data_IF_559156937893
#
_entry.id   IF_559156937893
#
_cell.length_a   1.000
_cell.length_b   1.000
_cell.length_c   1.000
_cell.angle_alpha   90.00
_cell.angle_beta   90.00
_cell.angle_gamma   90.00
#
_symmetry.space_group_name_H-M   'P 1'
#
loop_
_entity.id
_entity.type
_entity.pdbx_description
1 polymer ?
#
# COMPACT_ATOMS: atom_id res chain seq x y z
N UNK A 1 -12.82 1.42 27.64
CA UNK A 1 -11.27 2.43 28.15
C UNK A 1 -11.74 3.55 26.70
N UNK A 2 -11.16 5.29 27.17
CA UNK A 2 -11.46 5.84 26.05
C UNK A 2 -10.52 5.61 25.28
N UNK A 3 -10.94 5.87 24.27
CA UNK A 3 -10.15 5.52 22.43
C UNK A 3 -8.89 6.26 22.57
N UNK A 4 -8.72 7.62 23.35
CA UNK A 4 -7.23 8.52 23.27
C UNK A 4 -6.29 7.11 24.36
N UNK A 5 -6.83 6.72 25.23
CA UNK A 5 -5.91 5.86 26.35
C UNK A 5 -5.47 4.68 25.29
N UNK A 6 -6.21 4.02 24.40
CA UNK A 6 -6.16 2.68 23.56
C UNK A 6 -5.06 3.62 22.32
N UNK A 7 -4.70 4.76 22.14
CA UNK A 7 -4.17 5.00 21.01
C UNK A 7 -2.91 5.19 21.51
N UNK A 8 -2.75 5.88 22.98
CA UNK A 8 -1.33 5.77 23.22
C UNK A 8 -0.93 4.45 23.75
N UNK A 9 -1.63 3.68 24.22
CA UNK A 9 -1.01 2.10 24.86
C UNK A 9 -0.24 1.62 23.81
N UNK A 10 -0.73 1.70 22.40
CA UNK A 10 -0.96 1.18 21.09
C UNK A 10 1.15 1.86 20.41
N UNK A 11 0.87 3.08 21.04
CA UNK A 11 2.12 4.07 20.38
C UNK A 11 2.93 3.65 21.55
N UNK A 12 2.83 3.58 22.78
CA UNK A 12 3.40 3.12 23.50
C UNK A 12 4.25 2.02 23.63
N UNK A 13 3.44 0.89 23.17
CA UNK A 13 3.93 -0.29 22.73
C UNK A 13 4.79 -0.67 21.11
N UNK A 14 4.21 0.71 20.28
CA UNK A 14 5.53 0.17 18.93
C UNK A 14 6.72 1.30 19.45
N UNK A 15 6.40 2.04 20.65
CA UNK A 15 8.52 2.65 20.87
C UNK A 15 9.03 1.93 22.04
N UNK A 16 8.05 1.09 22.76
CA UNK A 16 8.93 -0.39 23.38
C UNK A 16 9.57 -1.26 23.20
N UNK A 17 8.74 -1.76 22.08
CA UNK A 17 9.04 -2.97 21.48
C UNK A 17 9.69 -3.17 19.84
N UNK A 18 9.75 -1.34 19.37
CA UNK A 18 10.96 -1.29 18.33
C UNK A 18 12.64 -1.70 18.68
N UNK A 19 12.82 -1.37 19.68
CA UNK A 19 14.50 -1.50 20.24
C UNK A 19 14.41 -3.13 20.18
N UNK A 20 13.37 -3.42 20.83
CA UNK A 20 13.34 -5.15 21.19
C UNK A 20 13.37 -5.73 19.82
N UNK A 21 12.91 -5.46 18.84
CA UNK A 21 12.99 -5.99 17.29
C UNK A 21 14.60 -5.98 16.92
N UNK A 22 15.71 -5.54 17.52
CA UNK A 22 16.97 -5.14 17.13
C UNK A 22 17.30 -6.26 17.69
N UNK A 23 16.71 -6.48 19.09
CA UNK A 23 17.96 -7.65 20.59
C UNK A 23 17.23 -9.03 19.76
N UNK A 24 15.90 -8.83 19.55
CA UNK A 24 15.85 -10.63 19.04
C UNK A 24 16.01 -11.08 17.37
N UNK A 25 16.63 -9.98 16.84
CA UNK A 25 17.15 -10.02 15.58
C UNK A 25 16.08 -10.10 14.99
N UNK A 26 14.82 -9.77 14.78
CA UNK A 26 13.34 -10.18 13.68
C UNK A 26 13.12 -9.01 13.33
N UNK A 27 12.58 -8.81 11.90
CA UNK A 27 11.85 -7.76 11.28
C UNK A 27 10.88 -6.68 12.08
N UNK A 28 11.09 -5.62 12.39
CA UNK A 28 9.89 -5.38 13.07
C UNK A 28 8.58 -4.56 13.22
N UNK A 29 8.11 -5.80 11.75
CA UNK A 29 6.78 -5.83 11.64
C UNK A 29 6.54 -6.86 12.15
N UNK A 30 7.23 -8.14 12.02
CA UNK A 30 7.29 -9.57 12.46
C UNK A 30 7.03 -8.84 14.42
N UNK A 31 7.95 -8.49 14.65
CA UNK A 31 7.51 -8.40 16.38
C UNK A 31 6.40 -7.59 16.50
N UNK A 32 6.86 -6.48 16.03
CA UNK A 32 5.11 -5.80 16.35
C UNK A 32 3.62 -6.72 15.87
N UNK A 33 3.18 -7.33 15.33
CA UNK A 33 2.23 -8.10 14.21
C UNK A 33 2.38 -9.23 16.06
N UNK A 34 3.66 -9.81 15.91
CA UNK A 34 3.22 -10.70 17.07
C UNK A 34 2.93 -10.21 18.94
N UNK A 35 3.08 -9.36 18.93
CA UNK A 35 2.59 -8.04 20.17
C UNK A 35 1.35 -7.91 20.17
N UNK A 36 0.88 -7.24 18.95
CA UNK A 36 -0.34 -7.53 18.52
C UNK A 36 -1.97 -8.21 19.18
N UNK A 37 -1.26 -9.80 18.44
CA UNK A 37 -1.81 -10.67 19.08
C UNK A 37 -2.01 -10.94 20.50
N UNK A 38 -0.61 -10.62 20.88
CA UNK A 38 -0.60 -10.84 22.32
C UNK A 38 -1.77 -9.99 23.39
N UNK A 39 -1.37 -8.59 22.61
CA UNK A 39 -2.20 -7.80 23.73
C UNK A 39 -3.69 -7.58 23.21
N UNK A 40 -4.15 -8.72 21.80
CA UNK A 40 -5.79 -8.86 22.02
C UNK A 40 -5.53 -9.99 22.75
N UNK A 41 -5.15 -10.88 23.11
CA UNK A 41 -5.65 -11.87 24.35
C UNK A 41 -5.65 -11.23 26.11
N UNK A 42 -5.19 -10.01 26.06
CA UNK A 42 -5.55 -9.20 27.40
C UNK A 42 -6.83 -9.14 27.76
N UNK A 43 -7.43 -9.67 28.51
CA UNK A 43 -8.70 -8.88 28.86
C UNK A 43 -8.93 -7.66 29.11
N UNK A 44 -9.52 -6.54 28.71
CA UNK A 44 -9.85 -5.32 29.37
C UNK A 44 -9.00 -4.42 28.17
N UNK A 45 -8.09 -5.02 26.92
CA UNK A 45 -7.40 -4.24 25.82
C UNK A 45 -8.32 -4.39 25.04
N UNK A 46 -8.88 -3.08 24.80
CA UNK A 46 -9.79 -3.60 23.51
C UNK A 46 -9.38 -2.60 22.23
N UNK A 47 -9.05 -3.23 20.96
CA UNK A 47 -8.61 -2.11 19.68
C UNK A 47 -9.55 -0.63 19.71
N UNK A 48 -8.75 0.30 19.30
CA UNK A 48 -9.18 1.11 18.86
C UNK A 48 -10.37 0.76 18.16
N UNK A 49 -12.07 1.57 18.29
CA UNK A 49 -12.90 1.29 17.47
C UNK A 49 -12.81 2.94 16.26
N UNK A 50 -12.02 2.11 15.49
CA UNK A 50 -11.67 3.05 14.05
C UNK A 50 -12.84 2.85 12.74
N UNK A 51 -12.99 4.05 12.56
CA UNK A 51 -14.01 3.77 11.54
C UNK A 51 -13.48 3.16 10.06
N UNK A 52 -13.45 1.96 9.73
CA UNK A 52 -12.73 1.27 8.37
C UNK A 52 -12.34 2.44 7.23
N UNK A 53 -13.06 2.93 7.20
CA UNK A 53 -13.44 4.08 6.38
C UNK A 53 -12.24 4.78 6.49
N UNK A 54 -11.63 5.49 7.58
CA UNK A 54 -10.50 6.20 8.20
C UNK A 54 -8.95 5.36 8.22
N UNK A 55 -9.30 4.09 7.91
CA UNK A 55 -7.66 3.38 8.10
C UNK A 55 -7.01 3.57 6.82
N UNK A 56 -7.62 3.62 5.59
CA UNK A 56 -6.77 3.68 4.33
C UNK A 56 -6.41 5.14 3.53
N UNK A 57 -7.58 6.12 4.35
CA UNK A 57 -6.99 8.00 3.86
C UNK A 57 -6.11 8.28 5.23
N UNK A 58 -5.51 7.55 5.87
CA UNK A 58 -4.73 7.82 7.26
C UNK A 58 -3.26 6.64 7.47
N UNK A 59 -3.40 5.37 6.91
CA UNK A 59 -2.33 4.70 6.79
C UNK A 59 -1.41 4.42 5.70
N UNK A 60 -2.42 4.72 4.44
CA UNK A 60 -1.65 4.54 2.78
C UNK A 60 -0.97 5.59 2.52
N UNK A 61 -1.45 6.95 2.44
CA UNK A 61 -0.25 7.83 2.28
C UNK A 61 0.97 7.85 2.79
N UNK A 62 0.87 8.09 4.17
CA UNK A 62 2.13 8.43 4.83
C UNK A 62 3.05 6.85 4.40
N UNK A 63 2.44 5.71 4.35
CA UNK A 63 3.01 4.46 4.27
C UNK A 63 3.95 4.50 2.42
N UNK A 64 3.05 4.93 1.66
CA UNK A 64 3.32 4.75 0.29
C UNK A 64 4.64 5.49 0.15
N UNK A 65 4.23 6.80 0.36
CA UNK A 65 5.54 8.01 0.32
C UNK A 65 6.55 7.80 0.71
N UNK A 66 6.49 6.80 1.97
CA UNK A 66 7.72 6.58 2.64
C UNK A 66 8.75 5.67 1.54
N UNK A 67 7.78 4.49 1.11
CA UNK A 67 8.46 3.52 -0.15
C UNK A 67 8.83 4.64 -0.89
N UNK A 68 8.41 5.64 -1.64
CA UNK A 68 9.10 6.46 -2.71
C UNK A 68 10.05 7.02 -2.57
N UNK A 69 10.00 7.74 -0.80
CA UNK A 69 11.31 8.59 -1.11
C UNK A 69 12.93 7.15 -0.95
N UNK A 70 12.45 5.73 -0.89
CA UNK A 70 14.10 5.30 -0.80
C UNK A 70 14.70 4.81 -2.33
N UNK A 71 13.96 5.41 -3.17
CA UNK A 71 14.16 4.86 -4.58
C UNK A 71 14.64 6.32 -5.69
N UNK A 72 15.12 6.75 -6.46
CA UNK A 72 15.51 7.57 -6.93
C UNK A 72 14.71 7.57 -8.20
N UNK A 73 14.37 8.13 -8.93
CA UNK A 73 14.01 8.60 -10.22
C UNK A 73 14.61 7.93 -11.63
N UNK A 74 16.05 7.95 -11.19
CA UNK A 74 16.73 7.74 -11.89
C UNK A 74 17.27 5.83 -12.05
N UNK A 75 17.06 5.35 -10.93
CA UNK A 75 16.92 3.95 -10.58
C UNK A 75 15.71 3.49 -11.37
N UNK A 76 14.53 3.71 -11.12
CA UNK A 76 13.10 3.83 -11.26
C UNK A 76 13.25 3.86 -12.34
N UNK A 77 13.26 4.37 -13.82
CA UNK A 77 13.87 4.56 -14.78
C UNK A 77 14.27 3.54 -15.48
N UNK A 78 15.44 3.29 -15.35
CA UNK A 78 16.40 2.24 -15.68
C UNK A 78 15.65 0.79 -15.47
N UNK A 79 15.11 0.34 -14.33
CA UNK A 79 14.40 -0.94 -14.28
C UNK A 79 13.27 -1.14 -14.46
N UNK A 80 12.50 -0.13 -14.32
CA UNK A 80 11.32 0.30 -15.19
C UNK A 80 10.19 -1.11 -15.58
N UNK A 81 10.70 -1.81 -16.87
CA UNK A 81 10.22 -2.70 -17.60
C UNK A 81 10.31 -3.61 -16.81
N UNK A 82 11.56 -4.16 -16.01
CA UNK A 82 11.27 -5.57 -14.60
C UNK A 82 10.71 -5.43 -13.64
N UNK A 83 10.30 -3.52 -13.14
CA UNK A 83 9.88 -3.56 -12.38
C UNK A 83 7.75 -3.82 -12.95
N UNK A 84 7.59 -2.89 -13.52
CA UNK A 84 6.23 -3.20 -14.33
C UNK A 84 6.09 -4.42 -14.45
N UNK A 85 6.88 -5.24 -15.40
CA UNK A 85 6.79 -6.75 -15.66
C UNK A 85 6.37 -7.36 -14.16
N UNK A 86 6.89 -7.41 -13.34
CA UNK A 86 6.75 -8.16 -11.80
C UNK A 86 5.18 -7.25 -11.30
N UNK A 87 5.42 -5.84 -11.06
CA UNK A 87 4.36 -5.47 -10.43
C UNK A 87 3.04 -5.72 -10.98
N UNK A 88 2.65 -5.81 -12.59
CA UNK A 88 1.29 -6.28 -13.11
C UNK A 88 1.47 -7.53 -13.77
N UNK A 89 2.40 -8.03 -14.07
CA UNK A 89 2.67 -9.81 -14.94
C UNK A 89 2.64 -10.56 -13.55
N UNK A 90 3.38 -11.07 -12.38
CA UNK A 90 3.49 -11.12 -11.56
C UNK A 90 1.52 -11.23 -10.69
N UNK A 91 1.56 -10.09 -10.54
CA UNK A 91 -0.02 -9.93 -9.58
C UNK A 91 -1.00 -10.52 -10.13
N UNK A 92 -1.34 -10.63 -11.86
CA UNK A 92 -2.28 -11.20 -12.82
C UNK A 92 -1.98 -12.51 -12.58
N UNK A 93 -0.87 -13.27 -12.51
CA UNK A 93 -0.62 -14.55 -12.81
C UNK A 93 -0.81 -15.15 -11.34
N UNK A 94 -0.30 -14.37 -10.06
CA UNK A 94 -1.01 -14.46 -8.57
C UNK A 94 -2.79 -14.54 -8.56
N UNK A 95 -3.38 -13.98 -9.15
CA UNK A 95 -4.18 -13.40 -8.94
C UNK A 95 -5.16 -14.60 -9.65
N UNK A 96 -4.48 -15.14 -10.66
CA UNK A 96 -5.22 -16.28 -12.11
C UNK A 96 -5.00 -17.63 -11.13
N UNK A 97 -3.78 -18.17 -10.87
CA UNK A 97 -3.69 -19.10 -9.73
C UNK A 97 -4.40 -19.21 -8.74
N UNK A 98 -4.83 -18.05 -7.76
CA UNK A 98 -5.09 -17.94 -6.27
C UNK A 98 -7.01 -18.51 -6.63
N UNK A 99 -7.56 -17.53 -8.13
CA UNK A 99 -8.78 -18.22 -8.16
C UNK A 99 -9.27 -19.04 -8.70
N UNK A 100 -8.32 -19.71 -9.56
CA UNK A 100 -8.16 -21.56 -10.09
C UNK A 100 -8.39 -22.41 -8.67
N UNK A 101 -7.00 -21.87 -7.70
CA UNK A 101 -7.14 -22.92 -6.61
C UNK A 101 -8.46 -22.74 -5.46
N UNK A 102 -8.76 -21.78 -5.92
CA UNK A 102 -10.06 -20.78 -4.61
C UNK A 102 -11.79 -21.73 -5.62
N UNK A 103 -11.28 -22.02 -6.52
CA UNK A 103 -12.19 -22.70 -7.55
C UNK A 103 -12.54 -24.42 -7.31
N UNK A 104 -11.04 -25.02 -7.43
CA UNK A 104 -11.00 -26.17 -7.49
C UNK A 104 -11.66 -26.57 -5.57
N UNK A 105 -11.56 -25.57 -4.74
CA UNK A 105 -12.12 -25.83 -3.05
C UNK A 105 -13.42 -25.74 -3.36
N UNK A 106 -14.44 -25.28 -4.26
CA UNK A 106 -15.65 -24.86 -4.76
C UNK A 106 -16.12 -23.35 -4.37
N UNK A 107 -15.11 -22.83 -4.40
CA UNK A 107 -15.88 -21.40 -4.57
C UNK A 107 -16.00 -20.97 -6.01
N UNK A 108 -17.20 -20.55 -6.11
CA UNK A 108 -18.12 -19.92 -7.78
C UNK A 108 -16.66 -18.84 -8.38
N UNK A 109 -16.33 -19.04 -9.37
CA UNK A 109 -15.92 -18.14 -10.21
C UNK A 109 -15.73 -16.63 -10.06
N UNK A 110 -16.53 -16.11 -9.79
CA UNK A 110 -16.93 -14.70 -9.45
C UNK A 110 -16.24 -14.58 -8.37
N UNK A 111 -16.69 -14.82 -7.36
CA UNK A 111 -15.93 -14.91 -6.11
C UNK A 111 -14.12 -15.19 -5.70
N UNK A 112 -14.20 -16.37 -7.00
CA UNK A 112 -12.38 -16.72 -6.78
C UNK A 112 -12.11 -15.81 -7.20
N UNK A 113 -12.16 -14.86 -8.32
CA UNK A 113 -11.67 -14.02 -8.83
C UNK A 113 -11.28 -12.60 -7.85
N UNK A 114 -12.18 -12.42 -7.13
CA UNK A 114 -12.49 -11.45 -6.22
C UNK A 114 -11.17 -11.53 -5.35
N UNK A 115 -11.33 -13.35 -4.64
CA UNK A 115 -10.69 -13.49 -3.61
C UNK A 115 -8.95 -13.93 -4.08
N UNK A 116 -9.20 -13.72 -5.21
CA UNK A 116 -7.73 -14.12 -6.28
C UNK A 116 -6.74 -12.78 -5.94
N UNK A 117 -7.60 -11.65 -6.44
CA UNK A 117 -6.91 -10.17 -6.08
C UNK A 117 -7.05 -9.71 -4.87
N UNK A 118 -7.59 -10.07 -4.31
CA UNK A 118 -7.51 -9.59 -2.03
C UNK A 118 -6.00 -10.32 -2.02
N UNK A 119 -5.97 -11.60 -2.44
CA UNK A 119 -4.59 -12.26 -1.94
C UNK A 119 -3.51 -12.00 -2.75
N UNK A 120 -3.50 -11.27 -3.95
CA UNK A 120 -2.65 -11.56 -4.78
C UNK A 120 -1.38 -10.35 -4.88
N UNK A 121 -1.02 -9.15 -3.75
CA UNK A 121 -0.20 -8.95 -3.99
C UNK A 121 0.43 -9.28 -2.87
N UNK A 122 1.95 -9.07 -3.18
CA UNK A 122 2.93 -9.64 -1.75
C UNK A 122 3.53 -8.36 -1.05
N UNK A 123 3.84 -8.79 0.29
CA UNK A 123 3.82 -7.77 1.30
C UNK A 123 5.25 -7.19 0.44
N UNK A 124 5.76 -5.68 0.42
CA UNK A 124 7.32 -6.02 0.06
C UNK A 124 7.70 -5.54 1.46
N UNK A 125 7.20 -5.12 2.22
CA UNK A 125 8.41 -4.67 3.50
C UNK A 125 9.24 -5.81 3.86
N UNK A 126 8.13 -7.02 4.39
CA UNK A 126 8.75 -8.06 4.43
C UNK A 126 9.91 -8.81 3.99
N UNK A 127 9.68 -8.42 3.13
CA UNK A 127 10.83 -8.89 1.47
C UNK A 127 11.93 -8.18 1.43
N UNK A 128 11.87 -6.54 1.57
CA UNK A 128 12.85 -5.67 1.52
C UNK A 128 13.88 -5.65 2.86
N UNK A 129 12.82 -6.32 4.14
CA UNK A 129 13.64 -5.93 4.74
C UNK A 129 14.97 -7.28 4.97
N UNK A 130 14.49 -8.11 4.66
CA UNK A 130 14.83 -9.32 4.39
C UNK A 130 16.57 -9.09 3.79
N UNK A 131 15.43 -8.74 2.11
CA UNK A 131 16.96 -8.54 1.54
C UNK A 131 17.67 -7.43 1.84
N UNK A 132 17.40 -6.89 2.67
CA UNK A 132 18.96 -5.70 3.22
C UNK A 132 19.65 -6.45 3.84
N UNK A 133 19.06 -7.15 4.92
CA UNK A 133 19.51 -7.89 6.03
C UNK A 133 20.80 -8.87 5.25
N UNK A 134 20.24 -9.63 4.37
CA UNK A 134 21.24 -10.36 3.80
C UNK A 134 22.42 -9.57 2.60
N UNK A 135 22.34 -8.42 2.82
CA UNK A 135 22.88 -7.62 1.90
C UNK A 135 22.54 -8.34 0.47
N UNK A 136 21.59 -8.47 0.09
CA UNK A 136 21.37 -8.51 -1.26
C UNK A 136 21.73 -7.73 -2.32
N UNK A 137 22.23 -7.79 -3.56
CA UNK A 137 22.49 -6.53 -4.32
C UNK A 137 21.46 -5.10 -4.78
N UNK A 138 22.18 -4.18 -4.36
CA UNK A 138 20.93 -2.90 -4.81
C UNK A 138 20.34 -2.95 -6.03
N UNK A 139 20.57 -3.38 -6.87
CA UNK A 139 19.85 -3.94 -7.92
C UNK A 139 18.08 -4.54 -7.84
N UNK A 140 18.65 -5.61 -6.83
CA UNK A 140 17.51 -6.23 -6.42
C UNK A 140 16.39 -6.02 -5.62
N UNK A 141 17.11 -4.78 -4.73
CA UNK A 141 16.24 -4.08 -3.54
C UNK A 141 15.47 -3.32 -3.96
N UNK A 142 15.70 -2.43 -5.41
CA UNK A 142 15.50 -1.26 -6.04
C UNK A 142 14.57 -1.85 -7.11
N UNK A 143 14.24 -2.98 -7.06
CA UNK A 143 13.34 -3.98 -7.72
C UNK A 143 12.46 -4.25 -7.19
N UNK A 144 12.36 -4.83 -5.67
CA UNK A 144 11.40 -4.99 -5.13
C UNK A 144 10.71 -4.42 -4.19
N UNK A 145 11.57 -3.51 -4.03
CA UNK A 145 10.97 -1.81 -3.80
C UNK A 145 9.82 -1.34 -4.93
N UNK A 146 10.28 -1.16 -6.08
CA UNK A 146 9.39 -0.56 -7.16
C UNK A 146 7.98 -1.27 -7.04
N UNK A 147 8.94 -2.85 -7.28
CA UNK A 147 7.31 -4.00 -7.64
C UNK A 147 6.24 -3.46 -6.45
N UNK A 148 6.98 -3.24 -5.04
CA UNK A 148 5.82 -3.18 -3.97
C UNK A 148 4.87 -2.13 -4.02
N UNK A 149 5.59 -1.00 -5.19
CA UNK A 149 4.31 0.49 -4.56
C UNK A 149 3.31 0.36 -6.17
N UNK A 150 3.77 -0.69 -7.33
CA UNK A 150 2.56 -0.57 -8.08
C UNK A 150 1.65 -1.98 -8.22
N UNK A 151 2.39 -2.67 -7.21
CA UNK A 151 1.77 -4.23 -6.94
C UNK A 151 0.15 -3.40 -6.46
N UNK A 152 0.05 -3.01 -5.68
CA UNK A 152 -0.61 -2.60 -5.19
C UNK A 152 -2.00 -2.15 -5.84
N UNK A 153 -1.84 -1.41 -6.53
CA UNK A 153 -2.12 -0.33 -7.44
C UNK A 153 -3.04 -1.76 -8.50
N UNK A 154 -1.87 -2.34 -8.75
CA UNK A 154 -2.61 -3.54 -9.95
C UNK A 154 -3.34 -4.02 -9.03
N UNK A 155 -3.68 -4.51 -8.01
CA UNK A 155 -4.49 -5.50 -7.01
C UNK A 155 -5.98 -4.84 -6.89
N UNK A 156 -5.85 -3.84 -6.28
CA UNK A 156 -7.06 -2.96 -6.51
C UNK A 156 -7.43 -2.55 -7.43
N UNK A 157 -6.96 -2.21 -8.73
CA UNK A 157 -7.43 -2.40 -9.77
C UNK A 157 -8.42 -3.84 -10.35
N UNK A 158 -7.10 -4.83 -10.30
CA UNK A 158 -8.17 -6.04 -10.45
C UNK A 158 -9.59 -6.72 -9.42
N UNK A 159 -9.12 -6.34 -8.15
CA UNK A 159 -10.01 -6.03 -6.89
C UNK A 159 -11.27 -5.20 -7.66
N UNK A 160 -11.48 -3.89 -7.70
CA UNK A 160 -12.75 -3.58 -8.92
C UNK A 160 -13.31 -3.83 -10.07
N UNK A 161 -12.39 -4.82 -10.83
CA UNK A 161 -12.94 -5.06 -11.74
C UNK A 161 -13.39 -6.06 -11.76
N UNK A 162 -12.87 -7.57 -10.83
CA UNK A 162 -13.55 -8.57 -10.38
C UNK A 162 -14.89 -8.47 -9.78
N UNK A 163 -14.39 -7.57 -8.48
CA UNK A 163 -15.89 -7.15 -7.44
C UNK A 163 -16.85 -6.93 -8.55
N UNK A 164 -17.06 -5.81 -9.65
CA UNK A 164 -17.82 -5.22 -10.48
C UNK A 164 -18.61 -6.36 -11.75
N UNK A 165 -17.53 -7.18 -11.58
CA UNK A 165 -17.96 -8.21 -13.25
C UNK A 165 -18.70 -9.07 -12.10
N UNK A 166 -18.45 -9.76 -10.70
CA UNK A 166 -19.29 -10.51 -9.64
C UNK A 166 -20.70 -9.99 -9.46
N UNK A 167 -20.55 -8.80 -9.62
CA UNK A 167 -21.91 -7.99 -8.81
C UNK A 167 -23.17 -7.76 -9.98
N UNK A 168 -22.00 -7.56 -11.43
CA UNK A 168 -22.98 -6.39 -12.46
C UNK A 168 -23.34 -7.60 -13.63
N UNK A 169 -22.47 -8.86 -13.41
CA UNK A 169 -22.52 -9.87 -15.14
C UNK A 169 -21.78 -9.08 -15.73
N UNK A 170 -21.67 -10.15 -16.76
CA UNK A 170 -20.40 -9.75 -18.33
C UNK A 170 -20.75 -8.51 -18.43
N UNK A 171 -21.82 -7.96 -18.57
CA UNK A 171 -22.37 -6.36 -19.55
C UNK A 171 -21.57 -5.15 -19.51
N UNK A 172 -21.09 -5.19 -17.49
CA UNK A 172 -20.23 -3.83 -17.69
C UNK A 172 -18.68 -3.41 -17.60
N UNK A 173 -17.93 -5.14 -17.86
CA UNK A 173 -16.18 -5.20 -17.66
C UNK A 173 -15.87 -4.46 -19.04
N UNK A 174 -16.35 -3.62 -19.73
CA UNK A 174 -15.36 -3.23 -20.83
C UNK A 174 -15.72 -1.22 -20.47
N UNK A 175 -16.78 -1.20 -20.10
CA UNK A 175 -17.17 0.24 -19.63
C UNK A 175 -16.60 0.71 -18.23
N UNK A 176 -16.43 -0.42 -17.69
CA UNK A 176 -15.40 -0.41 -15.94
C UNK A 176 -13.90 -0.38 -16.22
N UNK A 177 -13.67 -1.02 -16.82
CA UNK A 177 -12.07 -1.13 -17.74
C UNK A 177 -11.80 0.25 -17.69
N UNK A 178 -12.52 0.80 -19.08
CA UNK A 178 -12.27 2.38 -19.36
C UNK A 178 -12.45 3.14 -18.18
N UNK A 179 -13.10 2.96 -17.32
CA UNK A 179 -13.49 4.16 -16.05
C UNK A 179 -12.17 3.53 -15.35
N UNK A 180 -11.76 2.42 -15.00
CA UNK A 180 -10.58 2.63 -14.18
C UNK A 180 -9.19 2.71 -14.61
N UNK A 181 -9.03 2.86 -16.22
CA UNK A 181 -7.91 3.66 -16.75
C UNK A 181 -8.24 5.06 -16.34
N UNK A 182 -9.18 5.32 -16.68
CA UNK A 182 -9.47 7.09 -16.54
C UNK A 182 -8.85 7.00 -15.17
N UNK A 183 -9.32 6.56 -14.03
CA UNK A 183 -9.23 6.90 -12.56
C UNK A 183 -7.62 6.75 -12.63
N UNK A 184 -6.62 5.64 -12.85
CA UNK A 184 -5.45 5.48 -13.14
C UNK A 184 -4.70 6.54 -13.33
N UNK A 185 -5.32 7.47 -14.88
CA UNK A 185 -4.73 8.41 -15.50
C UNK A 185 -4.65 9.88 -14.81
N UNK A 186 -6.14 10.36 -13.88
CA UNK A 186 -6.46 10.81 -12.91
C UNK A 186 -5.80 10.83 -12.07
N UNK A 187 -5.70 10.10 -11.21
CA UNK A 187 -4.74 9.88 -9.79
C UNK A 187 -3.20 10.30 -10.40
N UNK A 188 -2.32 9.73 -11.48
CA UNK A 188 -1.10 10.44 -11.98
C UNK A 188 -0.88 11.32 -12.33
N UNK A 189 -2.07 12.10 -12.82
CA UNK A 189 -1.98 13.72 -13.48
C UNK A 189 -2.20 14.26 -12.20
N UNK A 190 -2.85 14.13 -11.48
CA UNK A 190 -3.20 14.75 -9.78
C UNK A 190 -1.88 14.58 -9.00
N UNK A 191 -1.46 13.73 -9.11
CA UNK A 191 -0.23 13.26 -8.36
C UNK A 191 1.37 14.00 -8.73
N UNK A 192 1.09 13.86 -10.13
CA UNK A 192 2.35 14.70 -11.27
C UNK A 192 2.22 15.86 -10.87
N UNK A 193 1.20 17.09 -11.09
CA UNK A 193 0.65 18.34 -10.58
C UNK A 193 0.90 18.99 -9.10
N UNK A 194 0.18 18.03 -8.01
CA UNK A 194 1.03 17.92 -6.88
C UNK A 194 2.54 18.32 -6.85
N UNK A 195 2.88 17.07 -7.56
CA UNK A 195 4.63 16.86 -7.53
C UNK A 195 5.11 18.38 -7.75
N UNK A 196 4.99 18.63 -9.04
CA UNK A 196 5.13 20.15 -9.36
C UNK A 196 5.07 20.94 -8.77
N UNK A 197 3.17 21.39 -8.01
CA UNK A 197 2.98 22.65 -7.11
C UNK A 197 3.80 22.41 -5.95
N UNK A 198 4.60 21.11 -5.12
CA UNK A 198 5.10 21.11 -4.47
C UNK A 198 6.44 21.55 -4.63
N UNK A 199 6.98 20.71 -5.28
CA UNK A 199 8.10 21.35 -5.88
C UNK A 199 8.75 22.88 -6.09
N UNK A 200 7.85 23.78 -6.28
CA UNK A 200 7.77 25.19 -7.02
C UNK A 200 7.87 25.45 -5.22
N UNK A 201 6.94 25.09 -4.38
CA UNK A 201 6.69 25.90 -3.05
C UNK A 201 8.04 25.60 -2.12
N UNK A 202 8.39 24.82 -1.92
CA UNK A 202 9.94 24.05 -1.43
C UNK A 202 11.13 24.99 -1.94
N UNK A 203 10.62 25.50 -3.45
CA UNK A 203 11.81 26.65 -3.78
C UNK A 203 11.80 28.04 -2.80
N UNK A 204 10.48 28.30 -2.67
CA UNK A 204 10.42 29.55 -1.97
C UNK A 204 10.29 29.11 0.01
N UNK A 205 10.37 28.12 0.15
CA UNK A 205 10.26 27.83 1.44
C UNK A 205 11.93 27.51 2.30
N UNK A 206 12.53 28.83 2.98
CA UNK A 206 13.95 28.55 3.43
C UNK A 206 13.49 27.79 4.85
N UNK A 207 12.60 27.72 5.36
CA UNK A 207 12.40 27.20 6.66
C UNK A 207 12.01 25.20 7.06
N UNK A 208 13.29 24.72 7.45
CA UNK A 208 13.29 23.40 7.45
C UNK A 208 11.67 23.18 7.96
N UNK A 209 11.35 23.71 9.23
CA UNK A 209 9.76 22.98 9.35
C UNK A 209 8.72 23.14 8.90
N UNK A 210 9.07 24.07 7.87
CA UNK A 210 7.26 24.31 7.13
C UNK A 210 7.77 23.49 6.36
N UNK A 211 9.27 23.04 5.36
CA UNK A 211 9.49 22.19 4.57
C UNK A 211 9.25 20.48 5.01
N UNK A 212 9.74 19.86 6.22
CA UNK A 212 9.06 18.91 6.53
C UNK A 212 7.62 19.14 6.80
N UNK A 213 6.74 20.03 6.95
CA UNK A 213 5.36 19.96 7.36
C UNK A 213 4.65 19.24 6.11
N UNK A 214 5.45 20.23 5.26
CA UNK A 214 4.90 20.15 3.76
C UNK A 214 4.91 19.04 3.17
N UNK A 215 6.31 18.36 3.23
CA UNK A 215 6.46 17.20 2.74
C UNK A 215 5.46 15.93 3.68
N UNK A 216 5.23 15.95 4.92
CA UNK A 216 4.17 15.05 5.44
C UNK A 216 3.00 15.38 4.95
N UNK A 217 2.67 16.45 4.34
CA UNK A 217 1.24 17.08 4.19
C UNK A 217 0.88 16.52 2.65
N UNK A 218 1.56 16.79 1.88
CA UNK A 218 1.49 16.75 0.15
C UNK A 218 0.74 15.26 -0.11
N UNK A 219 1.51 13.97 0.49
CA UNK A 219 0.62 12.48 0.76
C UNK A 219 -1.06 12.73 0.89
N UNK A 220 -1.35 13.28 1.67
CA UNK A 220 -2.53 13.53 2.51
C UNK A 220 -3.59 13.97 1.38
N UNK A 221 -2.98 15.26 1.01
CA UNK A 221 -3.58 15.91 0.06
C UNK A 221 -3.88 15.42 -1.38
N UNK A 222 -2.67 14.86 -1.71
CA UNK A 222 -2.71 13.76 -3.08
C UNK A 222 -3.86 13.12 -2.73
N UNK A 223 -3.93 12.51 -1.91
CA UNK A 223 -4.88 10.60 -1.61
C UNK A 223 -6.48 11.67 -2.02
N UNK A 224 -6.61 13.03 -1.02
CA UNK A 224 -7.97 13.25 -1.04
C UNK A 224 -8.51 13.61 -2.36
N UNK A 225 -7.34 14.35 -3.08
CA UNK A 225 -7.79 15.08 -3.99
C UNK A 225 -8.32 14.01 -5.18
N UNK A 226 -7.41 13.22 -5.32
CA UNK A 226 -7.33 11.74 -6.15
C UNK A 226 -8.68 11.29 -6.22
N UNK A 227 -9.29 11.10 -4.47
CA UNK A 227 -10.31 10.29 -4.05
C UNK A 227 -11.69 11.17 -4.29
N UNK A 228 -11.24 12.15 -4.47
CA UNK A 228 -12.79 13.39 -4.65
C UNK A 228 -12.62 13.49 -6.37
N UNK A 229 -11.89 13.34 -7.11
CA UNK A 229 -11.78 13.37 -8.65
C UNK A 229 -12.54 12.24 -9.15
N UNK A 230 -12.11 11.04 -8.37
CA UNK A 230 -12.41 9.59 -9.34
C UNK A 230 -13.82 9.44 -8.84
N UNK A 231 -14.61 9.53 -7.59
CA UNK A 231 -16.04 9.92 -6.82
C UNK A 231 -17.03 10.85 -7.69
N UNK A 232 -16.70 11.46 -8.44
CA UNK A 232 -17.47 12.18 -9.47
C UNK A 232 -17.87 11.49 -10.48
#
# INVERSE_FOLDING_TARGET
>A
MSGPLEIALLVAAVVVFTPFSEWVRLPQPVVLTIVGIGLGFVPGVVGPDLPPEWILPIVLPPLLFAATQRTTLTEFREHASEVLLLAVGLTIATTAVAAVVAHAVGVPWAAAWVLGAIVSPPDPVAATAVARRLRLPHRLVTILEGEGMFNDATALVLFKVTLLAAVSGHRCVARTGVLLVLTVVVGVAVGYLLALATRQALRWIADPYTETTLTVLVPFVTYVLAERLEGS
#
